data_IF_724417422277
#
_entry.id   IF_724417422277
#
_cell.length_a   1.000
_cell.length_b   1.000
_cell.length_c   1.000
_cell.angle_alpha   90.00
_cell.angle_beta   90.00
_cell.angle_gamma   90.00
#
_symmetry.space_group_name_H-M   'P 1'
#
loop_
_entity.id
_entity.type
_entity.pdbx_description
1 polymer ?
#
# COMPACT_ATOMS: atom_id res chain seq x y z
N UNK A 1 -21.07 3.37 6.84
CA UNK A 1 -21.28 3.46 5.37
C UNK A 1 -19.24 2.74 5.05
N UNK A 2 -19.53 2.08 4.49
CA UNK A 2 -18.55 1.32 3.86
C UNK A 2 -17.81 2.03 2.52
N UNK A 3 -16.25 2.54 3.46
CA UNK A 3 -15.23 3.51 2.35
C UNK A 3 -14.61 2.29 1.35
N UNK A 4 -15.13 2.74 0.18
CA UNK A 4 -14.34 1.87 -1.52
C UNK A 4 -12.58 1.65 -1.04
N UNK A 5 -12.40 2.96 -0.25
CA UNK A 5 -10.42 3.10 0.13
C UNK A 5 -10.52 1.96 1.22
N UNK A 6 -11.65 1.68 2.15
CA UNK A 6 -11.04 0.50 3.14
C UNK A 6 -10.85 -1.07 2.49
N UNK A 7 -11.71 -1.44 1.24
CA UNK A 7 -11.40 -2.33 0.85
C UNK A 7 -10.34 -2.61 -0.36
N UNK A 8 -10.13 -1.67 -0.59
CA UNK A 8 -8.46 -1.71 -1.64
C UNK A 8 -7.39 -1.44 -0.46
N UNK A 9 -7.93 -1.08 0.81
CA UNK A 9 -6.52 -1.02 1.47
C UNK A 9 -6.08 -2.33 2.00
N UNK A 10 -7.44 -3.13 2.71
CA UNK A 10 -7.27 -4.67 2.99
C UNK A 10 -6.50 -5.26 1.99
N UNK A 11 -7.14 -5.17 0.43
CA UNK A 11 -6.61 -5.75 -0.80
C UNK A 11 -4.97 -5.71 -0.63
N UNK A 12 -4.47 -4.44 -0.73
CA UNK A 12 -3.04 -4.03 -0.59
C UNK A 12 -2.51 -5.05 0.93
N UNK A 13 -3.04 -4.70 1.87
CA UNK A 13 -2.59 -5.74 2.70
C UNK A 13 -2.12 -7.00 2.43
N UNK A 14 -3.06 -7.74 2.17
CA UNK A 14 -3.11 -9.20 1.52
C UNK A 14 -1.79 -9.11 0.54
N UNK A 15 -1.37 -8.18 -0.49
CA UNK A 15 -0.03 -8.01 -1.11
C UNK A 15 1.51 -7.72 -0.70
N UNK A 16 1.01 -7.54 1.06
CA UNK A 16 1.85 -7.63 0.98
C UNK A 16 1.84 -6.12 1.84
N UNK A 17 1.52 -5.42 1.21
CA UNK A 17 1.58 -3.95 2.10
C UNK A 17 0.88 -3.84 3.78
N UNK A 18 1.02 -4.56 4.26
CA UNK A 18 1.15 -4.52 5.75
C UNK A 18 2.14 -4.00 6.85
N UNK A 19 1.54 -3.15 8.06
CA UNK A 19 2.33 -2.89 8.64
C UNK A 19 3.10 -4.15 9.36
N UNK A 20 4.91 -4.02 9.62
CA UNK A 20 5.59 -4.32 9.86
C UNK A 20 6.22 -5.35 8.62
N UNK A 21 5.97 -5.87 7.43
CA UNK A 21 6.28 -6.34 6.73
C UNK A 21 7.52 -5.58 5.73
N UNK A 22 8.42 -6.44 5.45
CA UNK A 22 9.30 -5.82 4.42
C UNK A 22 9.07 -5.36 3.15
N UNK A 23 9.67 -4.66 2.65
CA UNK A 23 9.06 -4.53 1.13
C UNK A 23 9.90 -4.20 -0.26
N UNK A 24 10.25 -4.68 -1.52
CA UNK A 24 11.42 -3.54 -1.81
C UNK A 24 10.60 -2.75 -2.92
N UNK A 25 10.74 -1.51 -3.01
CA UNK A 25 9.91 -0.32 -3.33
C UNK A 25 10.89 0.62 -4.67
N UNK A 26 10.70 1.09 -5.81
CA UNK A 26 11.32 1.93 -6.52
C UNK A 26 13.10 1.34 -5.80
N UNK A 27 13.18 0.46 -6.27
CA UNK A 27 15.22 -0.52 -6.23
C UNK A 27 15.32 -0.62 -4.31
N UNK A 28 14.56 0.02 -3.46
CA UNK A 28 14.95 0.33 -2.30
C UNK A 28 14.30 -0.43 -1.49
N UNK A 29 14.89 -1.29 -0.46
CA UNK A 29 14.13 -1.91 0.81
C UNK A 29 13.68 -0.95 1.92
N UNK A 30 12.54 -1.22 2.34
CA UNK A 30 11.64 -0.87 3.15
C UNK A 30 10.88 -1.40 4.12
N UNK A 31 11.26 -1.47 5.43
CA UNK A 31 10.48 -1.72 6.41
C UNK A 31 8.76 -0.45 6.84
N UNK A 32 7.95 -1.82 6.83
CA UNK A 32 6.71 -0.72 6.72
C UNK A 32 6.02 -0.47 7.87
N UNK A 33 6.04 0.93 8.42
CA UNK A 33 5.66 1.20 9.59
C UNK A 33 4.03 1.62 9.77
N UNK A 34 2.96 1.31 8.77
CA UNK A 34 2.11 1.62 8.84
C UNK A 34 1.26 0.63 7.66
N UNK A 35 0.15 0.59 7.73
CA UNK A 35 -1.10 -0.24 6.76
C UNK A 35 -0.93 0.95 5.59
N UNK A 36 -1.27 0.37 4.60
CA UNK A 36 -1.74 1.71 3.25
C UNK A 36 -3.09 2.52 4.06
N UNK A 37 -2.64 3.53 3.10
CA UNK A 37 -3.88 4.39 3.72
C UNK A 37 -4.30 5.80 2.70
N UNK A 38 -4.86 6.06 1.90
CA UNK A 38 -5.79 6.71 1.12
C UNK A 38 -5.23 8.12 1.84
N UNK A 39 -4.91 9.42 0.86
CA UNK A 39 -4.98 10.66 0.70
C UNK A 39 -5.61 10.91 -0.52
N UNK A 40 -6.49 11.73 -0.34
CA UNK A 40 -7.21 12.59 -1.30
C UNK A 40 -8.44 11.43 -1.73
N UNK A 41 -8.58 11.63 -2.80
CA UNK A 41 -9.74 10.63 -3.78
C UNK A 41 -9.02 9.16 -4.41
N UNK A 42 -7.56 9.09 -4.58
CA UNK A 42 -7.20 7.71 -5.39
C UNK A 42 -5.25 7.37 -5.20
N UNK A 43 -5.15 8.46 -4.42
CA UNK A 43 -3.55 8.35 -3.80
C UNK A 43 -3.44 7.34 -2.77
N UNK A 44 -2.75 6.18 -2.62
CA UNK A 44 -2.37 5.57 -1.61
C UNK A 44 -1.16 5.27 -1.06
N UNK A 45 -0.63 5.74 0.15
CA UNK A 45 0.73 5.38 0.72
C UNK A 45 0.72 4.75 1.84
N UNK A 46 1.49 4.47 2.19
CA UNK A 46 2.52 3.75 3.28
C UNK A 46 3.26 4.84 3.93
N UNK A 47 3.62 4.41 5.18
CA UNK A 47 5.25 5.32 6.31
C UNK A 47 6.04 4.07 6.12
N UNK A 48 7.07 4.31 6.02
CA UNK A 48 8.00 3.06 6.04
C UNK A 48 9.45 3.69 5.91
N UNK A 49 10.06 3.16 6.44
CA UNK A 49 11.52 3.03 7.11
C UNK A 49 12.53 2.78 6.16
N UNK A 50 13.37 3.47 5.00
CA UNK A 50 14.43 2.86 4.48
C UNK A 50 15.84 1.76 4.87
N UNK A 51 15.56 1.17 4.20
CA UNK A 51 16.50 0.12 5.41
C UNK A 51 18.08 0.12 6.02
N UNK A 52 18.32 1.09 4.54
CA UNK A 52 20.11 1.89 4.47
C UNK A 52 19.98 2.46 5.32
N UNK A 53 19.27 3.93 4.89
CA UNK A 53 19.74 4.89 5.70
C UNK A 53 18.97 4.90 7.02
N UNK A 54 18.03 4.26 7.80
CA UNK A 54 17.14 4.54 8.52
C UNK A 54 16.20 5.10 8.66
N UNK A 55 15.62 6.04 7.63
CA UNK A 55 15.12 7.39 7.79
C UNK A 55 13.45 6.98 7.26
N UNK A 56 13.09 7.70 8.09
CA UNK A 56 11.35 7.48 7.46
C UNK A 56 10.87 8.20 6.63
N UNK A 57 10.17 7.63 5.88
CA UNK A 57 9.41 8.17 4.56
C UNK A 57 8.40 8.01 4.64
N UNK A 58 7.18 8.68 3.85
CA UNK A 58 5.93 8.41 3.42
C UNK A 58 6.36 8.26 2.13
N UNK A 59 5.65 6.48 1.39
CA UNK A 59 5.70 5.84 0.34
C UNK A 59 4.60 6.19 -0.56
N UNK A 60 4.60 6.50 -1.90
CA UNK A 60 3.33 6.29 -2.85
C UNK A 60 3.42 5.14 -3.20
N UNK A 61 2.26 4.29 -3.14
CA UNK A 61 2.15 2.83 -3.51
C UNK A 61 2.17 3.04 -5.31
N UNK A 62 2.67 2.46 -6.34
CA UNK A 62 2.83 2.72 -7.21
C UNK A 62 1.62 2.30 -7.68
N UNK A 63 1.39 3.39 -8.86
CA UNK A 63 -0.58 2.84 -9.44
C UNK A 63 -0.46 2.03 -10.03
N UNK A 64 0.52 0.76 -10.67
CA UNK A 64 0.19 -0.37 -11.40
C UNK A 64 0.03 -0.85 -10.05
N UNK A 65 0.20 -1.05 -8.84
CA UNK A 65 -0.06 -2.13 -7.76
C UNK A 65 -1.44 -1.53 -7.72
N UNK A 66 -1.70 -0.65 -6.86
CA UNK A 66 -2.99 -0.38 -6.46
C UNK A 66 -3.75 -0.75 -7.83
N UNK A 67 -4.28 -0.31 -9.01
CA UNK A 67 -4.67 -0.89 -9.97
C UNK A 67 -4.98 -2.12 -9.89
N UNK A 68 -3.91 -3.04 -9.63
CA UNK A 68 -4.37 -4.26 -9.48
C UNK A 68 -5.03 -4.58 -8.97
N UNK A 69 -4.86 -4.06 -7.47
CA UNK A 69 -5.68 -4.61 -6.00
C UNK A 69 -7.50 -4.21 -6.17
N UNK A 70 -7.38 -3.17 -6.99
CA UNK A 70 -8.62 -2.95 -7.38
C UNK A 70 -9.30 -3.53 -8.07
N UNK A 71 -8.78 -4.38 -9.54
CA UNK A 71 -8.85 -5.28 -9.87
C UNK A 71 -9.52 -6.58 -9.86
N UNK A 72 -8.66 -6.66 -8.78
CA UNK A 72 -8.96 -7.71 -7.66
C UNK A 72 -10.82 -8.07 -7.32
N UNK A 73 -10.84 -6.68 -6.70
CA UNK A 73 -12.37 -6.32 -6.35
C UNK A 73 -13.58 -6.47 -7.39
N UNK A 74 -12.99 -6.34 -8.29
CA UNK A 74 -14.24 -6.52 -9.43
C UNK A 74 -13.92 -8.00 -9.76
N UNK A 75 -13.32 -8.45 -10.06
CA UNK A 75 -13.14 -10.42 -10.26
C UNK A 75 -13.87 -10.78 -9.02
N UNK A 76 -14.19 -10.32 -8.05
CA UNK A 76 -14.58 -11.07 -6.93
C UNK A 76 -16.12 -10.25 -6.78
N UNK A 77 -16.25 -9.40 -7.12
CA UNK A 77 -17.32 -9.18 -7.37
C UNK A 77 -18.92 -9.78 -8.24
N UNK A 78 -17.53 -10.33 -9.47
CA UNK A 78 -18.93 -11.19 -10.39
C UNK A 78 -19.21 -12.11 -10.19
#
# INVERSE_FOLDING_TARGET
MTSHHTGLCERLKKLGFAQENRMKLYGEEFELLSDPFVVGTDTVFVDAIERKSRIPRRIRIPLPIVKMADSERERTAA
#
